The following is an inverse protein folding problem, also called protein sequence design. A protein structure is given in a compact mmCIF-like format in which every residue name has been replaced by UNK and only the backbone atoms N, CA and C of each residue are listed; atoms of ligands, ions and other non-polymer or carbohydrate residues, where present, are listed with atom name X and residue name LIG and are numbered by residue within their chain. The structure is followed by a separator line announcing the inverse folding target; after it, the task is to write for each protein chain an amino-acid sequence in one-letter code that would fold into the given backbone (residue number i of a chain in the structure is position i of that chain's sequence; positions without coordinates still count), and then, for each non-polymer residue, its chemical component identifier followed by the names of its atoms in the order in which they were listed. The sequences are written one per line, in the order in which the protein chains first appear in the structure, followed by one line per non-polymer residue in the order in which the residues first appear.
data_IF_744088515857
#
_entry.id   IF_744088515857
#
_cell.length_a   1.000
_cell.length_b   1.000
_cell.length_c   1.000
_cell.angle_alpha   90.00
_cell.angle_beta   90.00
_cell.angle_gamma   90.00
#
_symmetry.space_group_name_H-M   'P 1'
#
loop_
_entity.id
_entity.type
_entity.pdbx_description
1 polymer ?
#
# COMPACT_ATOMS: atom_id res chain seq x y z
N UNK A 1 -14.77 9.77 -15.05
CA UNK A 1 -14.27 9.05 -13.91
C UNK A 1 -15.70 7.77 -13.79
N UNK A 2 -14.60 6.50 -13.35
CA UNK A 2 -15.61 5.52 -13.41
C UNK A 2 -15.81 5.61 -11.49
N UNK A 3 -14.88 5.47 -10.66
CA UNK A 3 -15.20 5.84 -9.34
C UNK A 3 -14.06 6.52 -8.66
N UNK A 4 -14.02 6.88 -7.30
CA UNK A 4 -13.31 7.50 -6.48
C UNK A 4 -12.90 7.61 -4.73
N UNK A 5 -11.98 6.53 -4.76
CA UNK A 5 -11.59 6.63 -2.96
C UNK A 5 -11.37 7.82 -2.33
N UNK A 6 -12.02 7.61 -1.24
CA UNK A 6 -11.47 8.50 0.03
C UNK A 6 -11.18 8.04 0.82
N UNK A 7 -9.57 8.08 1.28
CA UNK A 7 -8.85 7.96 2.81
C UNK A 7 -8.48 8.76 3.33
N UNK A 8 -8.80 8.79 4.61
CA UNK A 8 -8.55 9.49 5.47
C UNK A 8 -7.01 10.43 5.26
N UNK A 9 -5.84 9.14 5.14
CA UNK A 9 -4.63 9.50 4.80
C UNK A 9 -4.36 9.74 3.59
N UNK A 10 -3.43 11.06 2.58
CA UNK A 10 -3.08 10.80 1.88
C UNK A 10 -2.30 9.80 1.17
N UNK A 11 -2.82 9.25 0.04
CA UNK A 11 -2.04 8.28 -0.56
C UNK A 11 -0.64 8.72 -1.12
N UNK A 12 0.60 7.69 -0.81
CA UNK A 12 1.88 8.32 -1.00
C UNK A 12 2.40 7.10 -1.57
N UNK A 13 1.97 6.32 -2.61
CA UNK A 13 2.27 5.84 -3.42
C UNK A 13 2.04 5.73 -5.17
N UNK A 14 2.91 4.91 -5.82
CA UNK A 14 2.07 4.91 -7.21
C UNK A 14 1.46 4.00 -7.04
N UNK A 15 0.22 3.24 -8.31
CA UNK A 15 -0.96 2.94 -8.37
C UNK A 15 0.35 1.56 -8.85
N UNK A 16 -0.32 0.10 -8.28
CA UNK A 16 0.16 -1.20 -9.50
C UNK A 16 -0.76 -1.37 -9.98
N UNK A 17 -1.62 -1.81 -10.87
CA UNK A 17 -2.70 -2.01 -11.52
C UNK A 17 -2.21 -3.95 -12.08
N UNK A 18 -2.83 -5.03 -12.00
CA UNK A 18 -2.31 -6.01 -12.32
C UNK A 18 -3.40 -6.52 -13.32
N UNK A 19 -3.27 -7.98 -14.41
CA UNK A 19 -4.24 -8.24 -15.09
C UNK A 19 -5.31 -9.06 -14.73
N UNK A 20 -5.14 -8.94 -13.07
CA UNK A 20 -6.16 -9.68 -12.33
C UNK A 20 -7.55 -9.10 -12.04
N UNK A 21 -7.17 -7.49 -12.07
CA UNK A 21 -8.08 -7.09 -12.17
C UNK A 21 -7.80 -6.11 -11.15
N UNK A 22 -6.75 -6.20 -9.97
CA UNK A 22 -6.84 -5.88 -8.66
C UNK A 22 -5.81 -4.73 -9.22
N UNK A 23 -5.62 -3.25 -8.31
CA UNK A 23 -4.68 -2.10 -8.04
C UNK A 23 -4.70 -2.27 -6.82
N UNK A 24 -3.11 -2.15 -6.39
CA UNK A 24 -2.51 -2.19 -5.56
C UNK A 24 -1.71 -0.76 -5.21
N UNK A 25 -2.13 -0.17 -3.77
CA UNK A 25 -1.12 0.75 -3.42
C UNK A 25 -1.49 1.60 -2.13
N UNK A 26 -0.82 2.24 -1.73
CA UNK A 26 -0.61 2.61 -0.13
C UNK A 26 -0.92 4.06 0.31
N UNK A 27 -0.63 4.31 1.68
CA UNK A 27 -0.91 5.75 2.43
C UNK A 27 -0.15 5.66 3.46
N UNK A 28 -0.20 6.93 3.96
CA UNK A 28 0.56 7.90 4.80
C UNK A 28 0.44 6.76 6.58
N UNK A 29 -0.53 6.83 6.70
CA UNK A 29 -1.20 6.04 7.84
C UNK A 29 -0.55 4.21 8.03
N UNK A 30 -0.21 3.92 6.90
CA UNK A 30 0.61 2.97 7.17
C UNK A 30 -0.02 1.51 6.13
N UNK A 31 -1.38 1.96 5.28
CA UNK A 31 -1.98 0.67 4.74
C UNK A 31 -1.00 0.90 3.53
N UNK A 32 -1.78 -0.61 3.23
CA UNK A 32 -1.26 -1.01 1.90
C UNK A 32 -2.50 -1.78 1.47
N UNK A 33 -3.18 -1.11 0.41
CA UNK A 33 -4.68 -2.07 -0.26
C UNK A 33 -4.63 -2.22 -1.41
N UNK A 34 -5.30 -2.87 -1.57
CA UNK A 34 -5.86 -3.92 -2.70
C UNK A 34 -7.27 -3.39 -3.44
N UNK A 35 -7.05 -2.92 -4.54
CA UNK A 35 -8.69 -2.44 -4.57
C UNK A 35 -8.92 -3.06 -6.24
N UNK A 36 -10.35 -3.42 -6.19
CA UNK A 36 -10.84 -3.73 -7.32
C UNK A 36 -10.90 -2.78 -8.54
N UNK A 37 -10.39 -3.54 -9.70
CA UNK A 37 -9.27 -2.38 -10.83
C UNK A 37 -11.22 -1.45 -11.74
N UNK A 38 -12.69 -2.39 -11.64
CA UNK A 38 -13.33 -1.89 -11.74
C UNK A 38 -14.42 -0.80 -10.91
N UNK A 39 -14.45 -1.07 -9.81
CA UNK A 39 -15.37 -0.36 -9.29
C UNK A 39 -14.51 0.07 -8.02
N UNK A 40 -13.72 0.45 -7.65
CA UNK A 40 -12.71 0.78 -6.81
C UNK A 40 -12.79 0.12 -5.15
N UNK A 41 -13.43 -0.86 -5.07
CA UNK A 41 -13.67 -0.91 -3.60
C UNK A 41 -12.61 -1.85 -3.17
N UNK A 42 -12.58 -1.55 -1.89
CA UNK A 42 -11.37 -2.25 -0.87
C UNK A 42 -11.25 -3.99 -0.75
N UNK A 43 -10.45 -4.66 -1.32
CA UNK A 43 -10.50 -6.36 -1.25
C UNK A 43 -10.25 -6.89 -0.39
N UNK A 44 -8.64 -6.08 -0.28
CA UNK A 44 -7.63 -6.65 0.80
C UNK A 44 -6.95 -4.96 1.79
N UNK A 45 -6.81 -4.89 2.94
CA UNK A 45 -5.87 -4.34 3.27
C UNK A 45 -4.92 -5.05 4.21
N UNK A 46 -3.93 -4.37 4.55
CA UNK A 46 -3.04 -4.48 5.54
C UNK A 46 -2.28 -3.31 6.01
N UNK A 47 -2.16 -3.31 7.43
CA UNK A 47 -0.85 -2.40 8.22
C UNK A 47 0.47 -2.56 8.06
N UNK A 48 1.04 -1.76 7.50
CA UNK A 48 2.62 -1.90 7.27
C UNK A 48 3.47 -1.34 8.76
N UNK A 49 4.45 -1.77 8.49
CA UNK A 49 5.13 -1.09 10.22
C UNK A 49 5.62 0.29 10.14
N UNK A 50 5.90 0.62 9.00
CA UNK A 50 6.29 1.88 8.49
C UNK A 50 5.39 2.35 7.43
N UNK A 51 4.96 3.91 6.97
CA UNK A 51 4.24 4.12 5.78
C UNK A 51 4.72 3.84 4.56
N UNK A 52 3.67 3.39 3.92
CA UNK A 52 3.84 2.93 1.89
C UNK A 52 4.40 4.03 1.75
N UNK A 53 5.33 4.25 0.68
CA UNK A 53 5.84 4.94 0.07
C UNK A 53 6.85 4.88 -1.04
N UNK A 54 6.66 5.06 -2.51
CA UNK A 54 7.10 4.86 -3.46
C UNK A 54 6.59 4.11 -4.21
N UNK A 55 6.97 2.87 -5.23
CA UNK A 55 6.40 2.19 -6.14
C UNK A 55 6.03 1.23 -5.92
N UNK A 56 5.37 0.27 -5.58
CA UNK A 56 5.07 -1.07 -5.75
C UNK A 56 5.16 -1.80 -7.32
N UNK A 57 5.87 -2.89 -6.79
CA UNK A 57 5.68 -3.94 -7.92
C UNK A 57 5.44 -5.52 -7.55
N UNK A 58 5.16 -5.99 -8.95
CA UNK A 58 4.68 -7.84 -8.90
C UNK A 58 5.91 -8.22 -9.98
N UNK A 59 6.50 -9.57 -9.71
CA UNK A 59 7.15 -10.39 -10.00
C UNK A 59 6.23 -11.39 -10.01
N UNK A 60 7.24 -12.80 -10.56
CA UNK A 60 7.10 -14.22 -10.15
C UNK A 60 8.37 -15.11 -9.87
N UNK A 61 8.07 -15.46 -8.69
CA UNK A 61 9.55 -16.34 -8.59
C UNK A 61 9.56 -17.55 -8.65
N UNK A 62 9.47 -18.58 -8.78
CA UNK A 62 9.36 -20.18 -8.95
C UNK A 62 7.66 -20.82 -9.17
N UNK A 63 7.00 -20.06 -9.63
CA UNK A 63 5.77 -19.67 -10.59
C UNK A 63 4.56 -19.38 -9.44
N UNK A 64 5.11 -18.66 -8.55
CA UNK A 64 4.51 -18.13 -7.80
C UNK A 64 4.36 -16.34 -7.62
N UNK A 65 3.54 -15.38 -7.95
CA UNK A 65 3.63 -14.44 -8.12
C UNK A 65 3.38 -13.27 -6.69
N UNK A 66 4.72 -13.13 -6.50
CA UNK A 66 4.97 -12.16 -5.04
C UNK A 66 4.38 -10.64 -5.66
N UNK A 67 4.19 -9.57 -4.52
CA UNK A 67 3.92 -8.04 -4.73
C UNK A 67 4.96 -7.53 -3.86
N UNK A 68 5.69 -6.40 -3.93
CA UNK A 68 6.21 -5.94 -3.14
C UNK A 68 5.55 -4.74 -3.04
N UNK A 69 5.97 -3.99 -1.62
CA UNK A 69 5.45 -2.94 -1.07
C UNK A 69 6.66 -2.17 -0.38
N UNK A 70 7.73 -0.91 -1.03
CA UNK A 70 8.65 -0.18 -0.40
C UNK A 70 7.98 0.39 0.94
N UNK A 71 8.14 0.47 1.86
CA UNK A 71 8.10 1.37 3.06
C UNK A 71 9.41 2.43 3.59
N UNK A 72 8.61 3.21 3.80
CA UNK A 72 9.69 4.24 4.22
C UNK A 72 9.41 5.55 4.97
N UNK A 73 10.22 6.89 5.22
CA UNK A 73 10.22 7.70 5.60
C UNK A 73 10.62 9.05 4.65
N UNK A 74 10.43 10.22 4.33
CA UNK A 74 11.24 11.05 3.90
C UNK A 74 11.07 11.33 2.61
N UNK A 75 12.09 11.36 2.21
CA UNK A 75 12.14 11.94 0.48
C UNK A 75 11.47 13.26 0.20
N UNK A 76 11.33 13.44 -0.95
CA UNK A 76 10.43 15.02 -1.48
C UNK A 76 9.74 14.43 -2.00
N UNK A 77 8.46 13.51 -1.42
CA UNK A 77 6.91 13.13 -1.48
C UNK A 77 6.26 14.53 -0.74
N UNK A 78 5.16 14.30 -1.35
CA UNK A 78 3.98 15.61 -0.70
C UNK A 78 3.34 15.64 0.72
N UNK A 79 3.50 14.63 1.26
CA UNK A 79 3.66 13.81 2.42
C UNK A 79 4.70 14.71 3.60
N UNK A 80 5.87 14.73 2.87
CA UNK A 80 6.51 15.01 4.22
C UNK A 80 6.47 17.24 4.07
N UNK A 81 5.55 17.77 3.47
CA UNK A 81 4.99 19.31 3.41
C UNK A 81 4.05 19.30 4.02
N UNK A 82 3.35 18.18 4.93
CA UNK A 82 1.94 18.19 5.50
C UNK A 82 2.38 18.12 7.19
N UNK A 83 2.26 19.62 7.83
CA UNK A 83 2.46 19.43 9.32
C UNK A 83 1.65 18.41 10.00
N UNK A 84 2.25 17.68 10.99
CA UNK A 84 1.04 16.61 11.79
C UNK A 84 0.31 17.30 12.30
N UNK A 85 0.51 18.81 12.36
CA UNK A 85 -1.06 19.06 13.40
C UNK A 85 -2.07 19.25 12.43
N UNK A 86 -2.12 18.89 11.51
CA UNK A 86 -2.69 19.19 10.54
C UNK A 86 -4.00 17.61 10.59
N UNK A 87 -3.07 16.32 10.83
CA UNK A 87 -3.22 14.94 10.63
C UNK A 87 -2.99 14.31 11.98
N UNK A 88 -3.65 14.94 13.16
CA UNK A 88 -2.92 14.36 14.77
C UNK A 88 -3.07 12.65 14.94
N UNK A 89 -4.46 12.51 14.01
CA UNK A 89 -4.89 11.15 13.72
C UNK A 89 -3.84 9.97 13.19
N UNK A 90 -3.30 10.01 12.86
CA UNK A 90 -2.66 9.37 11.56
C UNK A 90 -0.76 9.39 11.81
N UNK A 91 -0.78 8.11 12.85
CA UNK A 91 0.28 7.75 13.65
C UNK A 91 1.47 6.63 12.88
N UNK A 92 2.22 7.00 12.80
CA UNK A 92 3.54 6.71 12.12
C UNK A 92 4.89 6.30 12.89
N UNK A 93 5.32 5.54 12.92
CA UNK A 93 7.02 5.57 13.70
C UNK A 93 7.66 6.26 12.60
N UNK A 94 8.94 7.01 13.59
CA UNK A 94 9.87 7.59 12.76
C UNK A 94 11.09 7.03 12.43
N UNK A 95 11.09 5.65 12.17
CA UNK A 95 11.84 4.91 11.68
C UNK A 95 11.17 3.38 10.87
N UNK A 96 12.21 2.42 10.54
CA UNK A 96 12.38 1.36 9.69
C UNK A 96 11.30 1.50 8.14
N UNK A 97 12.21 2.28 7.44
CA UNK A 97 12.57 1.62 6.09
C UNK A 97 12.72 0.32 5.65
N UNK A 98 12.21 -0.07 4.56
CA UNK A 98 12.12 -1.76 3.96
C UNK A 98 10.94 -1.83 2.89
N UNK A 99 11.09 -2.90 2.68
CA UNK A 99 10.38 -4.10 1.51
C UNK A 99 9.89 -4.87 1.94
N UNK A 100 8.26 -4.79 2.00
CA UNK A 100 7.45 -5.89 2.27
C UNK A 100 7.00 -6.68 1.12
N UNK A 101 6.75 -8.01 0.69
CA UNK A 101 6.40 -9.09 0.08
C UNK A 101 5.33 -10.00 0.43
N UNK A 102 4.18 -9.75 -0.08
CA UNK A 102 2.87 -10.47 -0.28
C UNK A 102 3.09 -11.53 -1.33
N UNK A 103 2.53 -12.45 -1.13
CA UNK A 103 1.93 -13.48 -1.41
C UNK A 103 0.82 -14.67 -0.60
N UNK A 104 -0.44 -14.80 -1.58
CA UNK A 104 -1.41 -15.28 -1.61
C UNK A 104 -0.62 -16.75 -0.49
N UNK A 105 -1.25 -17.20 0.76
CA UNK A 105 -0.93 -18.79 1.12
C UNK A 105 -1.28 -19.66 0.33
N UNK A 106 -0.65 -20.67 0.99
CA UNK A 106 -1.09 -21.80 0.00
C UNK A 106 -2.23 -22.81 0.96
N UNK A 107 -3.51 -23.02 -0.08
CA UNK A 107 -4.82 -22.99 0.67
C UNK A 107 -4.67 -24.07 1.79
N UNK A 108 -3.54 -24.71 1.91
CA UNK A 108 -3.61 -26.14 3.08
C UNK A 108 -3.62 -25.58 4.67
N UNK A 109 -2.93 -24.32 4.68
CA UNK A 109 -2.70 -23.31 6.00
C UNK A 109 -4.10 -22.76 6.29
N UNK A 110 -5.30 -23.45 6.81
CA UNK A 110 -6.26 -22.74 8.03
C UNK A 110 -5.53 -23.79 9.46
N UNK A 111 -5.42 -23.17 9.98
CA UNK A 111 -5.67 -23.55 11.54
C UNK A 111 -6.65 -22.50 12.17
#
# INVERSE_FOLDING_TARGET
MLWRQRTPSPSNTAALSTAGGVVFGGDWDRHMYAYDAAAGKILWQTRLPTSAQGFPITYLAKGKQYVAMPTGLGGGSWSTLIPLELAPEIKRPNSGNGIFVFALGNSEQKR
#
